data_IF_836234544811
#
_entry.id   IF_836234544811
#
_cell.length_a   1.000
_cell.length_b   1.000
_cell.length_c   1.000
_cell.angle_alpha   90.00
_cell.angle_beta   90.00
_cell.angle_gamma   90.00
#
_symmetry.space_group_name_H-M   'P 1'
#
loop_
_entity.id
_entity.type
_entity.pdbx_description
1 polymer ?
#
# COMPACT_ATOMS: atom_id res chain seq x y z
N UNK A 1 -10.32 18.65 -3.59
CA UNK A 1 -10.79 17.81 -4.78
C UNK A 1 -12.06 17.35 -4.89
N UNK A 2 -12.47 17.99 -6.39
CA UNK A 2 -14.06 17.83 -6.38
C UNK A 2 -14.42 16.53 -6.84
N UNK A 3 -15.45 15.91 -6.03
CA UNK A 3 -16.39 15.22 -5.73
C UNK A 3 -16.99 14.13 -6.92
N UNK A 4 -17.68 15.20 -7.65
CA UNK A 4 -18.02 14.93 -9.42
C UNK A 4 -16.58 14.02 -10.36
N UNK A 5 -15.73 14.25 -9.93
CA UNK A 5 -15.04 13.61 -10.44
C UNK A 5 -14.09 12.36 -10.45
N UNK A 6 -14.58 11.70 -9.33
CA UNK A 6 -14.60 10.64 -8.38
C UNK A 6 -15.83 9.78 -8.91
N UNK A 7 -16.85 9.88 -9.15
CA UNK A 7 -18.30 9.62 -9.07
C UNK A 7 -18.12 8.96 -10.83
N UNK A 8 -17.54 10.16 -11.47
CA UNK A 8 -17.51 9.55 -13.16
C UNK A 8 -16.27 9.24 -13.41
N UNK A 9 -15.04 8.79 -12.29
CA UNK A 9 -14.17 7.91 -12.45
C UNK A 9 -14.83 6.40 -11.99
N UNK A 10 -15.59 6.46 -10.97
CA UNK A 10 -16.14 5.27 -11.00
C UNK A 10 -16.69 4.64 -11.75
N UNK A 11 -17.74 5.11 -12.60
CA UNK A 11 -18.61 5.31 -12.85
C UNK A 11 -18.03 5.04 -14.99
N UNK A 12 -16.54 5.30 -15.56
CA UNK A 12 -15.88 5.01 -15.94
C UNK A 12 -15.26 3.82 -16.01
N UNK A 13 -14.93 3.47 -14.78
CA UNK A 13 -13.85 2.56 -14.01
C UNK A 13 -14.74 0.83 -13.57
N UNK A 14 -16.01 1.41 -13.50
CA UNK A 14 -17.05 -0.07 -13.85
C UNK A 14 -16.83 -1.23 -14.34
N UNK A 15 -16.76 -0.83 -15.39
CA UNK A 15 -16.61 -1.46 -16.78
C UNK A 15 -15.40 -2.22 -17.08
N UNK A 16 -14.10 -1.78 -16.35
CA UNK A 16 -12.53 -2.00 -16.79
C UNK A 16 -11.94 -2.50 -15.62
N UNK A 17 -12.32 -1.76 -14.33
CA UNK A 17 -12.17 -2.59 -12.68
C UNK A 17 -12.51 -3.64 -12.74
N UNK A 18 -11.31 -4.63 -12.16
CA UNK A 18 -11.87 -5.65 -11.27
C UNK A 18 -12.02 -5.35 -10.09
N UNK A 19 -13.64 -6.07 -9.53
CA UNK A 19 -14.68 -5.59 -8.80
C UNK A 19 -13.82 -5.49 -7.19
N UNK A 20 -12.44 -6.23 -7.24
CA UNK A 20 -11.76 -6.14 -5.70
C UNK A 20 -10.74 -5.00 -5.80
N UNK A 21 -10.65 -4.29 -7.11
CA UNK A 21 -9.80 -3.21 -6.71
C UNK A 21 -10.64 -1.85 -6.76
N UNK A 22 -11.67 -2.07 -7.13
CA UNK A 22 -13.39 -1.30 -6.82
C UNK A 22 -13.70 -1.31 -5.37
N UNK A 23 -13.67 -2.39 -4.67
CA UNK A 23 -13.64 -2.11 -3.05
C UNK A 23 -12.82 -1.77 -2.74
N UNK A 24 -11.61 -2.34 -3.03
CA UNK A 24 -10.82 -1.03 -2.17
C UNK A 24 -10.50 0.05 -2.21
N UNK A 25 -10.91 0.49 -3.42
CA UNK A 25 -10.64 1.94 -3.61
C UNK A 25 -11.80 2.88 -2.83
N UNK A 26 -12.84 2.15 -3.06
CA UNK A 26 -14.16 2.20 -2.03
C UNK A 26 -13.73 2.61 -0.76
N UNK A 27 -13.26 1.05 0.43
CA UNK A 27 -12.31 1.16 1.64
C UNK A 27 -11.80 2.45 1.85
N UNK A 28 -10.99 2.70 0.74
CA UNK A 28 -9.92 3.92 0.75
C UNK A 28 -10.77 5.16 1.00
N UNK A 29 -11.53 5.69 0.43
CA UNK A 29 -12.28 6.57 0.52
C UNK A 29 -12.89 6.64 1.46
N UNK A 30 -13.38 5.89 2.40
CA UNK A 30 -14.20 5.80 3.59
C UNK A 30 -13.26 5.94 4.98
N UNK A 31 -13.73 7.62 5.33
CA UNK A 31 -13.14 7.92 6.36
C UNK A 31 -13.21 7.73 7.68
N UNK A 32 -12.00 7.18 8.42
CA UNK A 32 -11.66 7.12 9.70
C UNK A 32 -10.99 6.21 9.98
N UNK A 33 -11.30 5.52 11.42
CA UNK A 33 -10.81 4.58 12.35
C UNK A 33 -10.73 3.41 11.45
N UNK A 34 -12.12 3.24 10.85
CA UNK A 34 -11.91 1.75 9.80
C UNK A 34 -11.50 1.55 8.74
N UNK A 35 -10.36 2.65 8.00
CA UNK A 35 -9.84 2.52 7.13
C UNK A 35 -8.97 1.23 7.37
N UNK A 36 -8.70 0.16 6.46
CA UNK A 36 -7.81 -1.11 6.75
C UNK A 36 -6.40 -1.35 6.38
N UNK A 37 -6.27 0.16 5.59
CA UNK A 37 -4.56 0.54 5.22
C UNK A 37 -4.51 1.75 6.35
N UNK A 38 -4.82 2.17 7.36
CA UNK A 38 -4.72 2.93 8.42
C UNK A 38 -4.31 2.02 9.51
N UNK A 39 -2.98 2.07 9.96
CA UNK A 39 -2.36 2.10 11.23
C UNK A 39 -2.05 3.52 12.15
N UNK A 40 -3.22 3.73 13.11
CA UNK A 40 -2.79 5.08 14.19
C UNK A 40 -1.45 4.35 14.82
N UNK A 41 -0.40 4.98 15.05
CA UNK A 41 0.76 4.77 15.98
C UNK A 41 0.28 5.79 17.08
N UNK A 42 0.39 5.36 18.52
CA UNK A 42 0.69 5.92 19.86
C UNK A 42 1.23 7.02 19.78
N UNK A 43 0.74 8.12 20.13
CA UNK A 43 1.44 9.62 20.31
C UNK A 43 2.21 9.07 21.97
N UNK A 44 1.59 8.41 22.47
CA UNK A 44 2.59 7.90 23.71
C UNK A 44 3.96 7.68 23.31
N UNK A 45 4.52 8.16 24.82
CA UNK A 45 6.27 8.30 24.80
C UNK A 45 6.13 5.78 24.33
N UNK A 46 7.07 5.98 23.00
CA UNK A 46 6.95 4.20 22.65
C UNK A 46 7.64 3.45 23.65
N UNK A 47 8.79 4.25 24.26
CA UNK A 47 9.82 3.23 25.58
C UNK A 47 8.51 3.05 26.71
N UNK A 48 7.44 3.64 26.73
CA UNK A 48 6.90 3.28 27.82
C UNK A 48 5.60 2.16 27.39
N UNK A 49 5.46 2.09 25.98
CA UNK A 49 4.97 0.94 25.80
C UNK A 49 5.23 -0.49 25.90
N UNK A 50 4.35 -1.46 26.58
CA UNK A 50 5.19 -2.60 27.29
C UNK A 50 5.09 -3.26 25.79
N UNK A 51 5.94 -4.55 25.52
CA UNK A 51 5.91 -5.66 24.63
C UNK A 51 4.97 -5.97 24.10
N UNK A 52 3.50 -5.80 24.66
CA UNK A 52 2.52 -6.77 24.22
C UNK A 52 1.70 -5.95 23.39
N UNK A 53 2.30 -4.69 23.86
CA UNK A 53 1.60 -3.49 22.84
C UNK A 53 2.16 -3.39 21.72
N UNK A 54 3.80 -3.21 21.82
CA UNK A 54 4.62 -3.24 20.47
C UNK A 54 4.14 -4.79 20.13
N UNK A 55 4.27 -6.01 20.32
CA UNK A 55 3.97 -6.74 19.34
C UNK A 55 2.60 -7.03 18.66
N UNK A 56 1.22 -6.30 19.49
CA UNK A 56 0.08 -5.90 18.77
C UNK A 56 0.23 -5.12 17.20
N UNK A 57 1.33 -3.74 17.33
CA UNK A 57 1.46 -2.74 16.88
C UNK A 57 2.27 -3.61 15.51
N UNK A 58 3.70 -4.34 15.67
CA UNK A 58 4.27 -5.11 14.54
C UNK A 58 3.50 -6.04 13.97
N UNK A 59 2.19 -6.38 14.76
CA UNK A 59 1.41 -7.56 13.62
C UNK A 59 0.12 -6.65 12.97
N UNK A 60 -0.13 -5.59 13.73
CA UNK A 60 -1.34 -4.49 12.97
C UNK A 60 -0.57 -4.41 11.18
N UNK A 61 0.67 -3.34 11.73
CA UNK A 61 1.04 -2.78 10.36
C UNK A 61 1.55 -3.67 9.36
N UNK A 62 2.23 -5.23 10.12
CA UNK A 62 2.23 -6.36 8.86
C UNK A 62 1.10 -6.61 8.30
N UNK A 63 0.08 -6.59 9.26
CA UNK A 63 -0.94 -7.21 8.06
C UNK A 63 -2.08 -6.06 7.35
N UNK A 64 -1.43 -4.64 7.58
CA UNK A 64 -1.62 -3.71 6.67
C UNK A 64 -0.72 -3.43 5.44
N UNK A 65 0.56 -3.88 5.59
CA UNK A 65 1.53 -4.17 4.68
C UNK A 65 0.82 -5.27 3.62
N UNK A 66 0.70 -6.35 3.93
CA UNK A 66 0.27 -7.61 3.20
C UNK A 66 -1.15 -7.36 2.50
N UNK A 67 -1.94 -6.84 3.08
CA UNK A 67 -2.96 -6.25 2.25
C UNK A 67 -2.20 -5.30 1.23
N UNK A 68 -1.77 -4.15 1.26
CA UNK A 68 -1.39 -2.87 0.44
C UNK A 68 -0.61 -3.53 -0.91
N UNK A 69 0.65 -4.32 -0.48
CA UNK A 69 1.29 -5.26 -1.51
C UNK A 69 0.21 -6.00 -2.12
N UNK A 70 -0.53 -6.96 -1.81
CA UNK A 70 -1.97 -8.06 -2.62
C UNK A 70 -2.63 -6.75 -3.20
N UNK A 71 -2.92 -5.51 -2.86
CA UNK A 71 -3.78 -4.68 -3.58
C UNK A 71 -2.58 -4.00 -4.96
N UNK A 72 -1.57 -3.40 -4.81
CA UNK A 72 -0.80 -3.33 -5.56
C UNK A 72 -0.65 -4.45 -7.01
N UNK A 73 0.07 -5.83 -6.53
CA UNK A 73 0.13 -6.40 -7.35
C UNK A 73 -1.50 -6.95 -8.45
N UNK A 74 -2.70 -6.48 -7.89
CA UNK A 74 -3.93 -6.47 -8.34
C UNK A 74 -4.07 -5.58 -9.46
N UNK A 75 -3.52 -4.19 -8.45
CA UNK A 75 -3.97 -3.15 -9.76
C UNK A 75 -2.30 -3.28 -10.95
N UNK A 76 -1.13 -3.58 -10.33
CA UNK A 76 -0.39 -3.76 -11.58
C UNK A 76 -0.97 -5.02 -12.39
N UNK A 77 -1.18 -5.94 -12.22
CA UNK A 77 -1.82 -6.71 -12.68
C UNK A 77 -2.87 -6.23 -13.98
N UNK A 78 -4.40 -5.95 -13.32
CA UNK A 78 -5.18 -5.15 -14.04
C UNK A 78 -4.84 -4.14 -15.42
N UNK A 79 -3.92 -3.50 -14.60
CA UNK A 79 -3.11 -2.06 -15.71
C UNK A 79 -2.66 -3.23 -16.91
N UNK A 80 -1.62 -4.10 -17.16
CA UNK A 80 -1.38 -5.17 -17.81
C UNK A 80 -2.55 -5.89 -18.76
N UNK A 81 -3.39 -5.84 -18.50
CA UNK A 81 -4.96 -6.59 -18.99
C UNK A 81 -5.15 -5.43 -19.79
N UNK A 82 -5.75 -3.82 -19.26
CA UNK A 82 -5.83 -3.21 -20.11
C UNK A 82 -4.78 -2.80 -21.17
N UNK A 83 -3.56 -2.68 -20.85
CA UNK A 83 -2.72 -2.24 -21.40
C UNK A 83 -2.53 -2.96 -23.03
N UNK A 84 -2.68 -4.34 -22.85
CA UNK A 84 -2.95 -5.59 -23.90
C UNK A 84 -3.99 -5.20 -24.52
N UNK A 85 -5.31 -4.96 -24.02
CA UNK A 85 -6.76 -4.46 -24.75
C UNK A 85 -5.78 -3.52 -25.59
N UNK A 86 -5.80 -2.26 -24.90
CA UNK A 86 -5.57 -0.74 -25.67
C UNK A 86 -4.71 -1.09 -26.70
N UNK A 87 -3.11 -2.20 -27.08
CA UNK A 87 -2.64 -2.27 -28.05
C UNK A 87 -3.55 -3.20 -28.98
N UNK A 88 -3.90 -3.97 -28.61
CA UNK A 88 -5.12 -4.39 -29.59
C UNK A 88 -5.72 -3.67 -30.40
N UNK A 89 -6.49 -2.94 -29.57
CA UNK A 89 -7.86 -2.08 -30.45
C UNK A 89 -6.73 -0.79 -31.30
N UNK A 90 -5.58 -0.53 -30.57
CA UNK A 90 -4.82 0.12 -31.21
C UNK A 90 -4.16 -0.25 -32.85
N UNK A 91 -3.96 -1.27 -32.56
CA UNK A 91 -3.11 -1.99 -33.78
C UNK A 91 -4.13 -2.52 -34.93
N UNK A 92 -5.13 -2.88 -34.66
CA UNK A 92 -6.46 -3.49 -35.51
C UNK A 92 -7.02 -2.03 -36.36
N UNK A 93 -6.88 -1.14 -35.35
CA UNK A 93 -7.26 -0.06 -36.27
C UNK A 93 -6.82 1.26 -36.98
N UNK A 94 -5.61 0.85 -37.37
CA UNK A 94 -4.55 1.47 -38.17
C UNK A 94 -5.03 1.13 -39.68
N UNK A 95 -5.99 1.91 -39.94
CA UNK A 95 -6.59 1.96 -41.40
C UNK A 95 -6.64 3.41 -41.38
N UNK A 96 -5.79 3.62 -42.71
CA UNK A 96 -5.71 4.85 -43.54
C UNK A 96 -4.64 4.64 -44.61
N UNK A 97 -4.65 5.94 -45.73
CA UNK A 97 -3.78 5.86 -47.23
C UNK A 97 -2.33 6.09 -47.00
N UNK A 98 -2.50 7.25 -45.58
CA UNK A 98 -1.13 7.31 -45.13
C UNK A 98 -1.23 7.42 -43.89
N UNK A 99 0.67 7.63 -43.54
CA UNK A 99 0.78 7.33 -41.44
C UNK A 99 -0.06 8.05 -40.20
N UNK A 100 -0.42 9.34 -41.07
CA UNK A 100 -1.61 10.18 -40.38
C UNK A 100 -3.11 9.98 -39.97
N UNK A 101 -2.83 9.31 -41.01
CA UNK A 101 -4.58 8.82 -41.28
C UNK A 101 -4.69 7.52 -40.35
N UNK A 102 -3.96 6.81 -40.46
CA UNK A 102 -3.68 5.51 -39.62
C UNK A 102 -3.58 5.42 -38.45
N UNK A 103 -2.69 6.66 -37.91
CA UNK A 103 -2.55 6.80 -36.50
C UNK A 103 -3.99 7.58 -36.05
N UNK A 104 -4.51 8.62 -36.74
CA UNK A 104 -5.92 9.53 -36.39
C UNK A 104 -6.85 7.89 -36.00
N UNK A 105 -6.85 7.59 -37.07
CA UNK A 105 -7.98 6.19 -36.99
C UNK A 105 -7.92 5.24 -35.94
N UNK A 106 -6.69 4.90 -35.57
CA UNK A 106 -6.39 4.02 -34.02
C UNK A 106 -6.44 4.89 -32.88
N UNK A 107 -6.06 5.89 -33.21
CA UNK A 107 -6.25 6.44 -31.85
C UNK A 107 -7.44 7.30 -31.34
N UNK A 108 -8.46 7.48 -32.31
CA UNK A 108 -9.73 7.41 -32.39
C UNK A 108 -10.73 6.15 -32.14
N UNK A 109 -10.52 5.33 -32.86
CA UNK A 109 -10.83 3.90 -32.02
C UNK A 109 -10.29 3.43 -30.67
N UNK A 110 -9.70 3.84 -30.15
CA UNK A 110 -8.68 3.28 -29.02
C UNK A 110 -8.77 4.11 -27.72
N UNK A 111 -9.75 5.20 -27.98
CA UNK A 111 -9.76 6.25 -27.14
C UNK A 111 -10.04 6.37 -25.44
N UNK A 112 -11.26 5.16 -25.84
CA UNK A 112 -12.05 4.35 -24.57
C UNK A 112 -10.77 3.56 -23.54
N UNK A 113 -10.18 2.59 -24.31
CA UNK A 113 -9.03 1.71 -23.78
C UNK A 113 -7.85 2.70 -23.17
N UNK A 114 -7.30 3.89 -23.91
CA UNK A 114 -6.50 4.76 -23.68
C UNK A 114 -6.90 5.43 -22.24
N UNK A 115 -7.83 6.15 -22.13
CA UNK A 115 -8.66 6.49 -20.88
C UNK A 115 -8.70 5.83 -19.88
N UNK A 116 -8.99 4.54 -19.83
CA UNK A 116 -9.16 3.39 -18.93
C UNK A 116 -7.46 2.75 -18.64
N UNK A 117 -6.58 3.05 -19.37
CA UNK A 117 -5.27 2.68 -19.26
C UNK A 117 -4.29 3.62 -18.43
N UNK A 118 -4.75 5.51 -18.71
CA UNK A 118 -4.13 6.27 -18.17
C UNK A 118 -5.18 5.91 -16.16
N UNK A 119 -6.09 5.65 -16.20
CA UNK A 119 -6.79 5.49 -15.04
C UNK A 119 -6.81 4.29 -13.85
N UNK A 120 -6.17 3.09 -14.82
CA UNK A 120 -5.19 2.36 -14.06
C UNK A 120 -3.76 2.26 -13.92
N UNK A 121 -3.26 3.27 -14.55
CA UNK A 121 -1.77 3.96 -14.37
C UNK A 121 -2.18 4.56 -12.34
N UNK A 122 -2.96 5.90 -12.69
CA UNK A 122 -3.02 6.28 -11.54
C UNK A 122 -3.47 5.80 -10.49
N UNK A 123 -4.53 4.17 -10.51
CA UNK A 123 -4.30 3.37 -9.62
C UNK A 123 -2.92 2.63 -9.24
N UNK A 124 -2.37 2.42 -10.22
CA UNK A 124 -1.19 1.53 -9.78
C UNK A 124 -0.37 2.19 -8.85
N UNK A 125 -0.27 4.22 -9.18
CA UNK A 125 0.71 5.04 -8.27
C UNK A 125 -0.07 4.78 -6.85
N UNK A 126 -1.28 4.75 -6.74
CA UNK A 126 -1.53 4.75 -5.59
C UNK A 126 -1.77 3.77 -4.65
N UNK A 127 -1.31 2.84 -5.39
CA UNK A 127 -1.64 1.49 -4.24
C UNK A 127 0.05 0.96 -4.52
N UNK A 128 0.82 1.35 -5.35
CA UNK A 128 2.31 1.40 -4.97
C UNK A 128 3.04 2.18 -3.91
N UNK A 129 1.70 3.81 -3.75
CA UNK A 129 2.58 4.63 -2.42
C UNK A 129 1.90 3.71 -1.08
N UNK A 130 0.84 3.27 -1.06
CA UNK A 130 0.03 3.15 -0.35
C UNK A 130 0.93 1.28 0.24
N UNK A 131 1.28 0.66 -0.41
CA UNK A 131 2.38 -0.49 -0.29
C UNK A 131 3.62 0.17 0.03
N UNK A 132 4.06 0.94 -0.41
CA UNK A 132 5.47 1.67 0.30
C UNK A 132 5.27 2.43 1.73
N UNK A 133 4.09 2.97 1.72
CA UNK A 133 4.00 3.63 3.52
C UNK A 133 3.80 2.71 4.52
N UNK A 134 2.89 1.50 4.21
CA UNK A 134 2.74 0.32 4.83
C UNK A 134 3.82 -0.27 5.79
N UNK A 135 4.81 -0.06 4.05
CA UNK A 135 6.20 -0.79 4.75
C UNK A 135 7.06 -0.51 5.20
N UNK A 136 7.17 1.14 5.21
CA UNK A 136 8.35 1.68 6.31
C UNK A 136 7.42 1.67 7.56
N UNK A 137 6.09 1.64 7.73
CA UNK A 137 5.42 1.75 9.06
C UNK A 137 5.83 0.33 9.50
N UNK A 138 5.29 -0.59 9.20
CA UNK A 138 5.86 -2.09 9.49
C UNK A 138 7.39 -2.05 10.03
N UNK A 139 8.41 -1.59 8.70
CA UNK A 139 10.09 -1.43 9.25
C UNK A 139 10.01 -0.83 10.97
N UNK A 140 9.57 0.25 11.32
CA UNK A 140 9.87 0.83 11.83
C UNK A 140 9.17 0.44 13.50
N UNK A 141 7.71 -0.45 12.78
CA UNK A 141 7.39 -0.95 14.11
C UNK A 141 8.25 -1.93 14.75
N UNK A 142 8.93 -2.79 13.94
CA UNK A 142 10.04 -3.47 14.15
C UNK A 142 11.06 -3.22 14.79
N UNK A 143 11.73 -2.30 14.24
CA UNK A 143 13.34 -1.75 14.49
C UNK A 143 12.72 -0.81 16.14
N UNK A 144 11.54 -0.79 16.55
CA UNK A 144 11.00 -0.38 17.62
C UNK A 144 10.80 -1.75 18.81
N UNK A 145 10.36 -2.66 18.43
CA UNK A 145 10.58 -3.62 19.36
C UNK A 145 11.64 -4.33 19.34
N UNK A 146 12.22 -4.50 18.15
CA UNK A 146 14.26 -4.85 18.50
C UNK A 146 14.87 -4.01 19.88
N UNK A 147 14.84 -2.43 19.66
CA UNK A 147 15.17 -1.60 20.41
C UNK A 147 14.96 -1.68 21.96
N UNK A 148 13.49 -1.97 22.04
CA UNK A 148 13.01 -2.12 23.21
C UNK A 148 13.25 -3.26 23.86
N UNK A 149 13.00 -4.43 23.73
CA UNK A 149 14.03 -5.69 23.63
C UNK A 149 15.47 -5.38 24.01
N UNK A 150 16.68 -4.71 23.55
CA UNK A 150 17.47 -5.18 23.77
C UNK A 150 17.74 -3.90 24.93
N UNK A 151 17.17 -2.88 24.98
CA UNK A 151 17.52 -2.15 26.65
C UNK A 151 16.73 -2.93 27.69
N UNK A 152 15.81 -4.36 27.12
CA UNK A 152 15.42 -5.20 28.74
C UNK A 152 15.63 -6.24 28.81
N UNK A 153 17.14 -6.69 28.17
CA UNK A 153 18.02 -7.49 28.45
C UNK A 153 19.29 -6.59 28.49
N UNK A 154 19.49 -5.74 28.28
CA UNK A 154 20.68 -4.92 28.78
C UNK A 154 20.40 -4.79 30.43
N UNK A 155 19.01 -4.02 30.93
CA UNK A 155 19.01 -3.54 31.99
C UNK A 155 19.05 -5.15 32.85
N UNK A 156 18.31 -6.18 32.38
CA UNK A 156 18.30 -7.79 33.16
C UNK A 156 19.56 -7.74 33.15
N UNK A 157 20.75 -7.77 32.75
CA UNK A 157 22.40 -8.44 32.82
C UNK A 157 22.72 -7.32 33.97
N UNK A 158 22.26 -6.21 33.71
CA UNK A 158 22.87 -4.72 34.75
C UNK A 158 22.49 -5.32 35.93
N UNK A 159 21.23 -5.93 36.24
CA UNK A 159 20.48 -6.20 37.51
C UNK A 159 21.41 -7.85 38.41
N UNK A 160 21.73 -8.45 37.16
CA UNK A 160 22.21 -9.45 37.45
C UNK A 160 23.93 -9.24 37.97
N UNK A 161 24.70 -8.44 37.51
CA UNK A 161 25.56 -8.05 37.89
C UNK A 161 25.70 -7.22 39.22
N UNK A 162 25.26 -6.70 39.49
CA UNK A 162 25.29 -6.04 40.76
C UNK A 162 24.45 -7.00 41.90
N UNK A 163 24.32 -8.30 41.76
CA UNK A 163 23.58 -9.22 42.58
C UNK A 163 25.34 -10.22 42.89
N UNK A 164 25.70 -10.19 41.88
CA UNK A 164 26.64 -10.97 41.60
C UNK A 164 28.37 -10.37 42.81
N UNK A 165 28.57 -8.97 42.40
CA UNK A 165 29.29 -8.75 43.43
C UNK A 165 29.12 -8.56 44.73
N UNK A 166 27.40 -8.07 45.04
CA UNK A 166 27.62 -8.31 46.81
C UNK A 166 27.42 -9.28 47.09
N UNK A 167 27.43 -10.72 46.58
CA UNK A 167 28.11 -12.00 47.54
C UNK A 167 28.80 -12.42 47.86
N UNK A 168 30.56 -11.24 47.40
CA UNK A 168 31.46 -11.72 47.87
C UNK A 168 32.23 -10.78 48.76
N UNK A 169 31.49 -10.39 49.63
CA UNK A 169 31.72 -9.43 50.53
C UNK A 169 31.36 -9.89 51.93
N UNK A 170 30.87 -11.35 52.30
CA UNK A 170 30.93 -11.95 53.60
C UNK A 170 31.87 -13.16 53.28
N UNK A 171 33.36 -13.07 53.73
CA UNK A 171 33.89 -13.64 54.23
C UNK A 171 35.43 -12.77 54.86
#
# INVERSE_FOLDING_TARGET
MNFQGIEKLQELLSEFLNPQIQEVINSYVAKGSDNPYFVEIPEEDVIDLGLDKLASLVARTSNVYGRAARFAGMARANYKIIEGKYKKVYKSSRVGKNEAEREAAAMEAAETEYSALITCEAIVNLAESLENSARIASESARKLMDKVQSMQVASAREAKGYYSESDFQTY
#
